data_IF_993375445302
#
_entry.id   IF_993375445302
#
_cell.length_a   1.000
_cell.length_b   1.000
_cell.length_c   1.000
_cell.angle_alpha   90.00
_cell.angle_beta   90.00
_cell.angle_gamma   90.00
#
_symmetry.space_group_name_H-M   'P 1'
#
loop_
_entity.id
_entity.type
_entity.pdbx_description
1 polymer ?
#
# COMPACT_ATOMS: atom_id res chain seq x y z
N UNK A 1 8.32 60.32 -10.46
CA UNK A 1 9.64 59.76 -10.95
C UNK A 1 9.57 59.35 -12.80
N UNK A 2 10.31 59.72 -13.70
CA UNK A 2 10.22 59.79 -15.15
C UNK A 2 10.34 58.42 -14.88
N UNK A 3 10.09 57.51 -16.63
CA UNK A 3 10.99 57.51 -17.60
C UNK A 3 10.42 58.68 -18.65
N UNK A 4 11.46 59.10 -19.43
CA UNK A 4 11.90 59.58 -20.94
C UNK A 4 12.07 58.44 -22.00
N UNK A 5 11.34 59.07 -23.23
CA UNK A 5 11.32 58.64 -24.70
C UNK A 5 12.87 57.54 -24.79
N UNK A 6 12.92 56.69 -25.27
CA UNK A 6 13.98 56.19 -26.26
C UNK A 6 13.33 55.94 -27.48
N UNK A 7 13.80 56.26 -28.41
CA UNK A 7 13.63 55.77 -29.98
C UNK A 7 13.49 54.47 -30.65
N UNK A 8 13.16 54.45 -31.64
CA UNK A 8 12.96 53.26 -32.54
C UNK A 8 14.88 53.31 -33.13
N UNK A 9 15.22 52.01 -33.32
CA UNK A 9 16.31 52.23 -34.07
C UNK A 9 16.13 50.59 -34.76
N UNK A 10 15.68 50.88 -36.28
CA UNK A 10 15.70 49.46 -36.76
C UNK A 10 16.92 48.39 -37.05
N UNK A 11 16.77 46.83 -36.72
CA UNK A 11 18.02 46.06 -36.80
C UNK A 11 16.39 45.11 -37.28
N UNK A 12 17.00 44.22 -38.60
CA UNK A 12 16.54 43.22 -38.77
C UNK A 12 17.19 41.85 -37.97
N UNK A 13 16.14 41.03 -37.39
CA UNK A 13 17.15 40.18 -37.21
C UNK A 13 15.81 38.70 -36.13
N UNK A 14 15.70 38.12 -37.29
CA UNK A 14 15.28 36.47 -36.70
C UNK A 14 13.92 36.08 -35.83
N UNK A 15 13.27 35.15 -36.62
CA UNK A 15 12.83 34.31 -35.53
C UNK A 15 10.76 34.30 -35.54
N UNK A 16 10.20 33.41 -35.78
CA UNK A 16 9.20 32.72 -35.26
C UNK A 16 8.00 33.32 -35.05
N UNK A 17 6.95 33.07 -36.38
CA UNK A 17 5.48 33.53 -36.46
C UNK A 17 5.06 31.93 -36.43
N UNK A 18 4.73 32.39 -34.42
CA UNK A 18 3.81 31.35 -33.61
C UNK A 18 2.68 32.50 -33.20
N UNK A 19 2.03 32.41 -34.27
CA UNK A 19 0.77 33.29 -33.96
C UNK A 19 -0.59 31.70 -33.04
N UNK A 20 -0.88 32.36 -32.13
CA UNK A 20 -2.41 32.29 -31.70
C UNK A 20 -2.58 31.61 -30.21
N UNK A 21 -3.24 32.63 -29.44
CA UNK A 21 -3.82 32.47 -28.44
C UNK A 21 -3.31 32.02 -27.18
N UNK A 22 -2.64 32.84 -25.87
CA UNK A 22 -3.08 33.31 -25.04
C UNK A 22 -4.09 33.03 -24.38
N UNK A 23 -4.77 31.65 -24.57
CA UNK A 23 -5.87 31.47 -23.28
C UNK A 23 -5.16 31.39 -21.75
N UNK A 24 -6.10 32.66 -21.35
CA UNK A 24 -6.33 32.76 -19.99
C UNK A 24 -6.99 31.99 -19.24
N UNK A 25 -5.81 30.44 -18.67
CA UNK A 25 -5.78 29.08 -18.17
C UNK A 25 -6.77 29.70 -16.66
N UNK A 26 -7.72 30.21 -16.93
CA UNK A 26 -8.82 29.59 -15.42
C UNK A 26 -8.24 28.59 -15.06
N UNK A 27 -7.80 28.72 -13.58
CA UNK A 27 -7.45 27.47 -12.76
C UNK A 27 -8.27 26.91 -12.49
N UNK A 28 -9.36 26.14 -13.03
CA UNK A 28 -10.14 24.86 -12.45
C UNK A 28 -9.55 24.41 -11.53
N UNK A 29 -9.71 24.63 -9.90
CA UNK A 29 -10.18 23.74 -9.12
C UNK A 29 -10.92 23.05 -9.48
N UNK A 30 -10.75 22.29 -10.42
CA UNK A 30 -11.47 20.72 -10.63
C UNK A 30 -11.71 20.32 -8.47
N UNK A 31 -13.04 20.47 -8.19
CA UNK A 31 -13.04 19.51 -6.90
C UNK A 31 -12.98 18.25 -7.12
N UNK A 32 -11.82 17.46 -6.56
CA UNK A 32 -10.90 16.24 -6.88
C UNK A 32 -12.39 15.76 -5.58
N UNK A 33 -13.42 15.04 -6.26
CA UNK A 33 -14.67 14.49 -5.35
C UNK A 33 -13.59 13.69 -4.35
N UNK A 34 -14.44 14.26 -3.30
CA UNK A 34 -13.52 13.01 -2.42
C UNK A 34 -14.55 11.92 -2.75
N UNK A 35 -13.24 10.56 -2.60
CA UNK A 35 -13.43 9.58 -2.90
C UNK A 35 -14.78 9.34 -1.53
N UNK A 36 -14.78 8.47 -1.40
CA UNK A 36 -16.45 8.36 -0.38
C UNK A 36 -15.37 7.32 0.90
N UNK A 37 -15.53 7.49 2.02
CA UNK A 37 -14.79 7.56 3.07
C UNK A 37 -14.63 6.40 2.83
N UNK A 38 -13.72 5.54 2.22
CA UNK A 38 -13.04 4.04 3.06
C UNK A 38 -14.17 3.38 4.27
N UNK A 39 -14.17 2.15 4.25
CA UNK A 39 -14.92 1.46 5.25
C UNK A 39 -13.73 1.18 6.01
N UNK A 40 -13.70 1.99 6.99
CA UNK A 40 -12.29 1.74 8.53
C UNK A 40 -12.15 0.26 8.77
N UNK A 41 -13.07 -0.84 8.05
CA UNK A 41 -12.78 -2.04 8.16
C UNK A 41 -11.90 -2.92 6.79
N UNK A 42 -12.33 -2.54 6.05
CA UNK A 42 -11.52 -2.52 4.68
C UNK A 42 -10.45 -2.23 4.59
N UNK A 43 -10.59 -0.75 5.51
CA UNK A 43 -9.36 0.12 5.51
C UNK A 43 -8.00 -0.73 6.27
N UNK A 44 -8.52 -0.88 6.92
CA UNK A 44 -7.51 -1.76 8.16
C UNK A 44 -7.06 -3.27 8.15
N UNK A 45 -8.12 -3.57 7.28
CA UNK A 45 -8.13 -4.96 6.34
C UNK A 45 -6.92 -4.78 5.41
N UNK A 46 -7.20 -4.40 4.41
CA UNK A 46 -6.18 -3.69 2.95
C UNK A 46 -4.74 -3.86 4.04
N UNK A 47 -4.59 -2.83 4.72
CA UNK A 47 -3.59 -2.15 5.67
C UNK A 47 -2.70 -3.55 5.77
N UNK A 48 -3.64 -4.34 6.96
CA UNK A 48 -2.93 -5.55 7.74
C UNK A 48 -2.38 -6.53 6.63
N UNK A 49 -3.59 -6.87 5.71
CA UNK A 49 -3.29 -7.59 4.29
C UNK A 49 -1.75 -7.42 3.84
N UNK A 50 -1.41 -6.53 3.41
CA UNK A 50 -0.12 -5.93 2.87
C UNK A 50 0.90 -6.64 3.73
N UNK A 51 1.04 -6.61 4.92
CA UNK A 51 2.27 -6.75 5.40
C UNK A 51 2.09 -8.14 5.47
N UNK A 52 0.59 -8.82 6.22
CA UNK A 52 0.77 -10.69 5.94
C UNK A 52 1.46 -10.68 4.64
N UNK A 53 1.07 -10.33 3.48
CA UNK A 53 1.16 -10.71 1.77
C UNK A 53 2.72 -11.07 2.19
N UNK A 54 3.64 -9.65 2.23
CA UNK A 54 5.13 -9.27 2.26
C UNK A 54 5.57 -10.81 3.24
N UNK A 55 5.25 -10.75 4.39
CA UNK A 55 5.95 -11.93 5.41
C UNK A 55 5.48 -12.97 4.40
N UNK A 56 4.73 -13.51 4.48
CA UNK A 56 4.64 -15.04 3.66
C UNK A 56 5.24 -14.89 2.24
N UNK A 57 5.37 -14.03 1.57
CA UNK A 57 5.85 -14.18 0.39
C UNK A 57 7.58 -14.50 0.53
N UNK A 58 8.03 -13.55 1.06
CA UNK A 58 9.93 -13.67 1.86
C UNK A 58 10.04 -14.63 2.83
N UNK A 59 9.13 -15.38 3.29
CA UNK A 59 8.93 -16.76 3.99
C UNK A 59 8.84 -18.08 2.87
N UNK A 60 8.66 -17.89 1.93
CA UNK A 60 8.15 -18.61 0.91
C UNK A 60 9.06 -18.73 0.08
N UNK A 61 10.29 -17.90 -0.03
CA UNK A 61 11.14 -17.26 -0.64
C UNK A 61 12.21 -18.00 0.09
N UNK A 62 12.48 -18.06 1.79
CA UNK A 62 13.00 -18.60 2.45
C UNK A 62 13.18 -19.87 2.18
N UNK A 63 12.03 -20.61 2.37
CA UNK A 63 11.64 -21.84 2.37
C UNK A 63 12.42 -22.47 1.18
N UNK A 64 12.12 -21.87 -0.33
CA UNK A 64 13.19 -22.35 -1.51
C UNK A 64 14.51 -22.49 -1.28
N UNK A 65 15.11 -21.24 -0.68
CA UNK A 65 16.11 -21.49 -0.36
C UNK A 65 17.18 -22.24 0.71
N UNK A 66 15.69 -22.63 1.90
CA UNK A 66 16.68 -23.26 2.99
C UNK A 66 15.97 -24.65 3.12
N UNK A 67 15.68 -25.35 1.79
CA UNK A 67 15.47 -26.87 1.64
C UNK A 67 14.38 -27.34 2.35
N UNK A 68 13.63 -26.48 1.77
CA UNK A 68 11.88 -26.72 2.23
C UNK A 68 11.74 -26.39 3.55
N UNK A 69 12.37 -26.00 4.36
CA UNK A 69 11.88 -25.21 5.52
C UNK A 69 11.67 -23.84 6.06
N UNK A 70 10.47 -23.35 6.81
CA UNK A 70 9.96 -22.04 6.61
C UNK A 70 11.31 -21.47 7.93
N UNK A 71 11.29 -20.46 7.88
CA UNK A 71 12.06 -19.84 9.04
C UNK A 71 11.00 -19.28 10.13
N UNK A 72 11.58 -19.82 11.23
CA UNK A 72 11.20 -20.07 12.35
C UNK A 72 11.14 -18.63 13.49
N UNK A 73 11.02 -17.28 12.92
CA UNK A 73 10.62 -16.06 13.21
C UNK A 73 10.58 -15.29 11.68
N UNK A 74 10.06 -14.02 11.96
CA UNK A 74 10.04 -12.74 10.82
C UNK A 74 11.53 -12.29 11.00
N UNK A 75 11.89 -12.08 12.12
CA UNK A 75 13.88 -11.65 12.11
C UNK A 75 14.64 -12.77 11.14
N UNK A 76 14.20 -14.11 10.74
CA UNK A 76 15.45 -15.03 9.33
C UNK A 76 14.91 -13.83 8.37
N UNK A 77 14.04 -13.64 8.04
CA UNK A 77 13.76 -12.89 6.73
C UNK A 77 13.73 -11.65 6.69
N UNK A 78 14.37 -11.16 7.77
CA UNK A 78 14.83 -9.36 7.87
C UNK A 78 13.64 -8.26 7.98
N UNK A 79 12.60 -9.14 8.43
CA UNK A 79 11.33 -8.50 8.78
C UNK A 79 11.45 -8.08 10.94
N UNK A 80 11.13 -6.75 10.75
CA UNK A 80 11.01 -6.81 12.70
C UNK A 80 9.84 -7.19 13.04
N UNK A 81 9.89 -7.92 13.85
CA UNK A 81 8.31 -8.40 14.73
C UNK A 81 7.71 -7.76 15.29
N UNK A 82 8.07 -6.10 15.97
CA UNK A 82 7.57 -4.92 16.17
C UNK A 82 7.78 -3.78 15.89
N UNK A 83 7.13 -2.93 15.33
CA UNK A 83 7.38 -1.61 14.70
C UNK A 83 6.68 -0.84 15.40
N UNK A 84 5.99 1.04 15.19
CA UNK A 84 5.71 1.50 15.84
C UNK A 84 4.19 1.22 15.66
N UNK A 85 3.69 0.55 14.09
CA UNK A 85 2.44 0.84 14.02
C UNK A 85 1.62 -0.94 14.38
N UNK A 86 2.53 -2.08 14.11
CA UNK A 86 2.07 -3.33 14.37
C UNK A 86 3.16 -4.01 14.78
N UNK A 87 2.33 -5.61 15.54
CA UNK A 87 3.29 -7.02 16.19
C UNK A 87 2.80 -7.68 14.95
N UNK A 88 3.78 -8.36 14.51
CA UNK A 88 4.42 -9.85 14.28
C UNK A 88 4.41 -10.87 14.38
N UNK A 89 3.73 -11.91 14.27
CA UNK A 89 3.84 -13.64 15.01
C UNK A 89 3.57 -14.41 13.61
N UNK A 90 4.87 -15.09 13.57
CA UNK A 90 4.96 -16.41 12.79
C UNK A 90 4.74 -17.82 13.76
N UNK A 91 3.80 -18.10 12.73
CA UNK A 91 3.99 -19.79 13.51
C UNK A 91 4.48 -20.70 12.33
N UNK A 92 5.47 -21.63 12.48
CA UNK A 92 5.93 -22.76 11.16
C UNK A 92 5.85 -23.91 11.84
N UNK A 93 5.66 -24.86 10.75
CA UNK A 93 6.12 -26.31 10.58
C UNK A 93 7.05 -26.21 9.92
N UNK A 94 6.94 -28.25 9.49
CA UNK A 94 7.48 -28.65 8.55
C UNK A 94 6.64 -28.26 7.14
N UNK A 95 5.54 -28.22 7.12
CA UNK A 95 4.63 -28.19 5.97
C UNK A 95 3.64 -27.20 6.07
N UNK A 96 3.75 -25.83 6.70
CA UNK A 96 2.24 -24.94 7.00
C UNK A 96 3.53 -24.14 7.80
N UNK A 97 2.55 -22.98 6.76
CA UNK A 97 3.19 -21.61 7.73
C UNK A 97 2.06 -20.52 8.35
N UNK A 98 1.92 -20.30 9.18
CA UNK A 98 0.59 -19.15 9.43
C UNK A 98 1.53 -17.89 10.58
N UNK A 99 0.97 -16.62 9.62
CA UNK A 99 1.13 -15.12 9.88
C UNK A 99 0.17 -14.27 10.85
N UNK A 100 0.16 -13.89 11.67
CA UNK A 100 -0.80 -13.03 12.47
C UNK A 100 -0.06 -11.49 12.42
N UNK A 101 -0.75 -10.97 12.27
CA UNK A 101 -0.43 -9.36 12.21
C UNK A 101 -1.42 -8.43 12.78
N UNK A 102 -0.80 -7.65 14.03
CA UNK A 102 -1.97 -6.95 14.80
C UNK A 102 -1.40 -5.34 15.08
N UNK A 103 -2.84 -4.80 14.75
CA UNK A 103 -2.12 -3.17 15.37
C UNK A 103 -1.72 -3.24 16.81
N UNK A 104 -0.81 -1.71 17.07
CA UNK A 104 -0.61 -1.99 18.79
C UNK A 104 -1.16 -1.26 19.23
N UNK A 105 -1.81 -0.04 18.46
CA UNK A 105 -3.16 0.48 18.98
C UNK A 105 -4.97 0.28 18.38
N UNK A 106 -5.55 -0.59 18.99
CA UNK A 106 -6.22 -1.41 18.27
C UNK A 106 -7.70 -0.27 18.50
N UNK A 107 -7.99 0.08 19.53
CA UNK A 107 -8.59 0.91 19.78
C UNK A 107 -9.00 2.40 19.09
N UNK A 108 -8.08 2.51 18.50
CA UNK A 108 -8.18 3.59 17.05
C UNK A 108 -8.79 2.86 15.51
N UNK A 109 -9.19 1.71 15.67
CA UNK A 109 -8.84 0.80 14.84
C UNK A 109 -10.54 0.12 14.36
N UNK A 110 -10.65 -0.29 13.56
CA UNK A 110 -11.87 -1.17 13.79
C UNK A 110 -11.55 -2.51 12.88
N UNK A 111 -10.29 -3.00 12.93
CA UNK A 111 -9.30 -4.48 13.09
C UNK A 111 -8.50 -4.37 13.94
N UNK A 112 -8.68 -5.39 15.11
CA UNK A 112 -7.40 -5.22 15.90
C UNK A 112 -5.97 -6.25 15.27
N UNK A 113 -6.59 -7.51 14.81
CA UNK A 113 -5.89 -7.89 13.90
C UNK A 113 -5.91 -8.92 12.76
N UNK A 114 -4.88 -9.59 11.45
CA UNK A 114 -5.48 -10.20 10.69
C UNK A 114 -4.49 -11.37 11.08
N UNK A 115 -5.16 -12.65 10.28
CA UNK A 115 -4.04 -14.22 10.20
C UNK A 115 -4.13 -14.56 8.91
N UNK A 116 -3.01 -15.27 8.22
CA UNK A 116 -2.98 -16.14 6.97
C UNK A 116 -2.26 -16.76 7.05
N UNK A 117 -2.38 -17.73 6.42
CA UNK A 117 -1.54 -19.07 6.15
C UNK A 117 -0.73 -18.61 4.66
N UNK A 118 0.15 -19.70 4.35
CA UNK A 118 1.07 -19.49 3.09
C UNK A 118 0.19 -20.01 1.85
N UNK A 119 -1.22 -20.56 1.94
CA UNK A 119 -2.04 -20.46 0.68
C UNK A 119 -2.71 -19.21 0.45
N UNK A 120 -2.29 -17.92 0.46
CA UNK A 120 -2.48 -16.83 0.11
C UNK A 120 -2.18 -16.48 -1.13
N UNK A 121 -1.16 -17.34 -1.34
CA UNK A 121 0.10 -16.34 -2.59
C UNK A 121 -0.71 -17.31 -3.67
N UNK A 122 -1.11 -18.13 -3.42
CA UNK A 122 -2.15 -19.36 -4.77
C UNK A 122 -3.24 -18.52 -4.78
N UNK A 123 -3.92 -18.23 -3.67
CA UNK A 123 -5.34 -17.56 -4.07
C UNK A 123 -5.22 -16.24 -4.48
N UNK A 124 -3.85 -15.23 -4.48
CA UNK A 124 -3.98 -13.96 -4.84
C UNK A 124 -3.21 -14.70 -6.18
N UNK A 125 -2.91 -15.18 -6.74
CA UNK A 125 -2.85 -15.65 -8.07
C UNK A 125 -3.69 -15.97 -8.82
N UNK A 126 -4.61 -16.65 -8.10
CA UNK A 126 -5.93 -17.14 -8.85
C UNK A 126 -7.13 -16.43 -8.95
N UNK A 127 -6.91 -14.62 -8.42
CA UNK A 127 -8.12 -14.25 -7.87
C UNK A 127 -7.83 -12.65 -8.21
N UNK A 128 -6.61 -12.66 -9.22
CA UNK A 128 -6.57 -11.40 -9.56
C UNK A 128 -5.83 -10.19 -8.44
N UNK A 129 -4.78 -11.07 -7.83
CA UNK A 129 -4.13 -9.94 -6.23
C UNK A 129 -4.77 -10.13 -5.39
N UNK A 130 -6.17 -10.81 -5.14
CA UNK A 130 -6.76 -11.08 -4.07
C UNK A 130 -6.74 -12.09 -3.42
N UNK A 131 -6.86 -12.21 -1.72
CA UNK A 131 -7.11 -12.90 -1.24
C UNK A 131 -7.85 -13.00 -0.09
N UNK A 132 -8.44 -13.91 1.20
CA UNK A 132 -8.76 -14.05 1.85
C UNK A 132 -8.35 -13.65 3.24
N UNK A 133 -8.41 -12.92 3.96
CA UNK A 133 -7.86 -13.60 5.46
C UNK A 133 -8.95 -13.71 6.66
N UNK A 134 -8.44 -13.44 7.87
CA UNK A 134 -9.81 -14.09 8.84
C UNK A 134 -8.71 -12.62 9.87
N UNK A 135 -9.38 -11.63 9.87
CA UNK A 135 -9.72 -10.91 11.00
C UNK A 135 -10.40 -10.56 12.21
N UNK A 136 -9.76 -9.98 12.87
CA UNK A 136 -10.85 -10.14 14.35
C UNK A 136 -10.56 -8.56 14.58
N UNK A 137 -11.78 -7.60 14.50
CA UNK A 137 -12.52 -6.66 14.85
C UNK A 137 -12.29 -6.50 16.34
N UNK A 138 -12.26 -4.99 16.73
CA UNK A 138 -11.66 -4.69 18.29
C UNK A 138 -13.23 -5.32 19.00
N UNK A 139 -14.25 -5.54 18.61
CA UNK A 139 -15.28 -5.84 19.53
C UNK A 139 -14.79 -7.83 19.78
N UNK A 140 -13.85 -7.99 19.08
CA UNK A 140 -13.24 -9.16 19.44
C UNK A 140 -13.72 -10.66 18.21
N UNK A 141 -14.76 -10.68 17.30
CA UNK A 141 -15.53 -10.80 16.28
C UNK A 141 -14.78 -11.18 15.34
N UNK A 142 -14.76 -12.35 14.98
CA UNK A 142 -13.86 -12.78 14.21
C UNK A 142 -14.37 -12.62 12.43
N UNK A 143 -14.30 -12.43 11.63
CA UNK A 143 -14.75 -12.29 10.05
C UNK A 143 -13.95 -12.72 9.23
N UNK A 144 -13.80 -13.61 7.87
CA UNK A 144 -13.15 -13.38 6.49
C UNK A 144 -13.58 -12.01 5.81
N UNK A 145 -11.99 -11.29 5.22
CA UNK A 145 -12.31 -10.48 4.80
C UNK A 145 -11.60 -10.54 3.09
N UNK A 146 -11.95 -10.23 2.13
CA UNK A 146 -11.57 -10.15 1.11
C UNK A 146 -10.66 -9.31 0.60
N UNK A 147 -9.26 -9.07 0.87
CA UNK A 147 -8.40 -7.77 0.37
C UNK A 147 -7.24 -7.93 -0.78
N UNK A 148 -6.55 -6.89 -1.05
CA UNK A 148 -5.45 -6.94 -2.34
C UNK A 148 -4.20 -7.14 -2.02
N UNK A 149 -3.44 -7.43 -2.56
CA UNK A 149 -1.90 -7.54 -2.31
C UNK A 149 -1.17 -6.35 -2.21
N UNK A 150 -1.83 -5.15 -2.98
CA UNK A 150 -1.83 -4.11 -3.59
C UNK A 150 -0.23 -3.73 -4.59
N UNK A 151 -0.84 -2.96 -5.84
CA UNK A 151 0.04 -2.56 -6.51
C UNK A 151 1.44 -2.30 -6.18
N UNK A 152 2.15 -3.29 -6.59
CA UNK A 152 3.95 -2.94 -6.44
C UNK A 152 3.97 -1.66 -7.45
#
# INVERSE_FOLDING_TARGET
MTPTRCRRAFALLLLLGAAGACRKAESDRGGRAAAPPLDPVAADAESLGRELFEIIDRATEYRGSHRGRYPVSVAQIGIDSLTPATVRRLISTAATLTVTVAFRQPASRAIASCTAASDILEAAALNEGRFPLTCVGTDGAARVLLVSAGSR
#
